data_IF_268977565092
#
_entry.id   IF_268977565092
#
_cell.length_a   1.000
_cell.length_b   1.000
_cell.length_c   1.000
_cell.angle_alpha   90.00
_cell.angle_beta   90.00
_cell.angle_gamma   90.00
#
_symmetry.space_group_name_H-M   'P 1'
#
loop_
_entity.id
_entity.type
_entity.pdbx_description
1 polymer ?
#
# COMPACT_ATOMS: atom_id res chain seq x y z
N UNK A 1 -20.91 -5.01 8.80
CA UNK A 1 -19.44 -4.66 8.21
C UNK A 1 -18.44 -5.96 8.69
N UNK A 2 -17.50 -6.62 7.85
CA UNK A 2 -17.14 -7.77 9.07
C UNK A 2 -16.32 -6.66 9.47
N UNK A 3 -15.83 -7.42 10.67
CA UNK A 3 -15.13 -6.61 12.13
C UNK A 3 -13.42 -6.96 10.84
N UNK A 4 -12.91 -5.28 11.09
CA UNK A 4 -11.77 -4.95 10.70
C UNK A 4 -10.98 -6.68 11.59
N UNK A 5 -9.84 -7.25 10.94
CA UNK A 5 -9.01 -7.93 11.49
C UNK A 5 -8.26 -6.97 12.89
N UNK A 6 -7.90 -7.96 13.72
CA UNK A 6 -7.07 -7.22 14.76
C UNK A 6 -5.30 -7.19 14.63
N UNK A 7 -5.37 -8.19 13.24
CA UNK A 7 -3.59 -8.52 12.84
C UNK A 7 -3.56 -7.07 11.87
N UNK A 8 -4.45 -6.45 11.76
CA UNK A 8 -4.46 -5.46 10.42
C UNK A 8 -4.27 -4.16 11.13
N UNK A 9 -2.86 -3.95 11.26
CA UNK A 9 -2.29 -2.78 11.80
C UNK A 9 -1.25 -2.03 10.52
N UNK A 10 -0.50 -0.82 10.34
CA UNK A 10 -1.95 -0.04 11.13
C UNK A 10 -3.22 0.34 9.81
N UNK A 11 -3.71 0.89 10.48
CA UNK A 11 -5.73 1.13 9.75
C UNK A 11 -5.29 2.51 9.16
N UNK A 12 -5.58 2.64 7.85
CA UNK A 12 -5.90 3.96 8.05
C UNK A 12 -7.40 4.79 7.81
N UNK A 13 -7.42 5.48 8.28
CA UNK A 13 -8.90 6.19 8.44
C UNK A 13 -9.58 6.48 7.51
N UNK A 14 -10.72 6.71 7.02
CA UNK A 14 -11.39 6.95 6.16
C UNK A 14 -10.65 8.11 4.77
N UNK A 15 -9.88 8.86 6.11
CA UNK A 15 -9.67 10.37 4.96
C UNK A 15 -8.67 9.59 4.33
N UNK A 16 -7.24 9.20 4.82
CA UNK A 16 -5.74 8.91 4.73
C UNK A 16 -6.22 7.96 3.74
N UNK A 17 -7.43 7.05 3.60
CA UNK A 17 -7.83 5.82 2.99
C UNK A 17 -8.21 6.26 1.43
N UNK A 18 -9.12 7.33 1.44
CA UNK A 18 -9.44 8.13 -0.18
C UNK A 18 -8.01 8.57 -0.40
N UNK A 19 -7.35 9.30 0.22
CA UNK A 19 -5.83 10.26 0.02
C UNK A 19 -4.99 8.65 -0.78
N UNK A 20 -4.78 7.62 -0.09
CA UNK A 20 -4.11 6.54 -0.58
C UNK A 20 -4.79 5.85 -1.99
N UNK A 21 -5.93 5.58 -1.64
CA UNK A 21 -6.56 4.86 -3.28
C UNK A 21 -6.27 6.22 -4.25
N UNK A 22 -6.34 7.41 -3.70
CA UNK A 22 -5.80 8.51 -5.38
C UNK A 22 -5.01 8.55 -6.14
N UNK A 23 -3.86 8.16 -4.76
CA UNK A 23 -2.13 8.50 -5.38
C UNK A 23 -2.17 6.91 -5.87
N UNK A 24 -2.65 5.70 -5.32
CA UNK A 24 -2.08 4.56 -6.00
C UNK A 24 -2.97 4.58 -7.57
N UNK A 25 -4.28 5.05 -7.89
CA UNK A 25 -4.53 5.40 -9.25
C UNK A 25 -3.91 6.32 -10.05
N UNK A 26 -3.50 7.35 -9.51
CA UNK A 26 -1.83 7.92 -10.61
C UNK A 26 -1.23 7.36 -10.49
N UNK A 27 -0.53 6.94 -10.03
CA UNK A 27 0.78 6.55 -9.71
C UNK A 27 0.72 4.41 -10.53
N UNK A 28 -0.71 4.19 -11.08
CA UNK A 28 -0.91 2.98 -12.01
C UNK A 28 -0.96 4.04 -13.08
N UNK A 29 -1.40 5.01 -13.47
CA UNK A 29 -1.70 5.80 -14.42
C UNK A 29 0.15 6.25 -15.18
N UNK A 30 0.56 6.23 -14.23
CA UNK A 30 2.12 6.75 -14.32
C UNK A 30 3.20 5.24 -14.32
N UNK A 31 2.77 4.21 -14.19
CA UNK A 31 3.39 2.99 -14.67
C UNK A 31 4.55 3.33 -12.98
N UNK A 32 4.28 3.75 -12.11
CA UNK A 32 4.94 3.65 -11.10
C UNK A 32 4.09 2.71 -10.34
N UNK A 33 3.60 1.70 -10.56
CA UNK A 33 3.06 0.82 -9.11
C UNK A 33 3.34 -0.34 -9.72
N UNK A 34 3.53 -1.53 -8.40
CA UNK A 34 3.47 -2.60 -8.61
C UNK A 34 2.03 -2.84 -7.64
N UNK A 35 1.95 -4.62 -8.20
CA UNK A 35 0.31 -4.81 -8.24
C UNK A 35 0.80 -6.29 -7.22
N UNK A 36 -0.30 -6.66 -6.51
CA UNK A 36 0.04 -7.97 -6.14
C UNK A 36 1.29 -8.07 -4.58
N UNK A 37 1.33 -9.43 -3.72
CA UNK A 37 2.20 -9.28 -3.21
C UNK A 37 3.57 -9.33 -3.36
N UNK A 38 3.63 -10.79 -4.14
CA UNK A 38 5.03 -11.32 -4.99
C UNK A 38 5.75 -9.57 -5.30
N UNK A 39 5.06 -9.26 -6.14
CA UNK A 39 6.06 -7.73 -6.68
C UNK A 39 5.72 -7.05 -5.70
N UNK A 40 5.32 -6.59 -4.48
CA UNK A 40 6.01 -5.55 -3.33
C UNK A 40 6.82 -6.21 -2.69
N UNK A 41 6.97 -7.52 -2.52
CA UNK A 41 8.36 -8.39 -1.85
C UNK A 41 9.61 -8.24 -2.82
N UNK A 42 9.31 -7.72 -4.41
CA UNK A 42 10.27 -7.62 -5.25
C UNK A 42 10.84 -6.57 -5.04
N UNK A 43 9.87 -5.46 -5.18
CA UNK A 43 10.15 -3.99 -4.49
C UNK A 43 10.93 -3.42 -3.99
N UNK A 44 10.48 -4.37 -2.85
CA UNK A 44 11.21 -3.78 -1.00
C UNK A 44 12.78 -4.70 -1.33
N UNK A 45 12.89 -5.82 -1.94
CA UNK A 45 13.97 -6.32 -1.87
C UNK A 45 14.98 -5.57 -2.81
N UNK A 46 14.22 -4.76 -3.91
CA UNK A 46 15.23 -4.34 -4.68
C UNK A 46 15.75 -2.41 -4.09
N UNK A 47 14.97 -2.26 -3.09
CA UNK A 47 14.79 -0.89 -1.77
C UNK A 47 14.32 0.09 -3.73
N UNK A 48 13.33 -0.29 -4.29
CA UNK A 48 12.61 0.51 -4.90
C UNK A 48 11.17 0.90 -4.90
N UNK A 49 11.06 0.77 -3.45
CA UNK A 49 9.48 0.84 -2.86
C UNK A 49 9.81 2.29 -1.92
N UNK A 50 8.23 3.18 -2.34
CA UNK A 50 8.38 4.16 -1.58
C UNK A 50 7.31 3.72 -0.11
N UNK A 51 6.48 3.10 -0.53
CA UNK A 51 5.44 2.54 0.46
C UNK A 51 4.54 1.59 0.21
N UNK A 52 4.22 0.67 0.96
CA UNK A 52 3.54 -0.63 0.82
C UNK A 52 1.53 -0.35 1.33
N UNK A 53 0.90 -0.80 0.51
CA UNK A 53 -0.40 -0.61 0.54
C UNK A 53 -1.23 -1.95 0.81
N UNK A 54 -1.63 -2.54 1.70
CA UNK A 54 -2.18 -4.03 2.45
C UNK A 54 -3.52 -3.73 2.65
N UNK A 55 -4.26 -5.11 2.23
CA UNK A 55 -5.84 -4.98 1.81
C UNK A 55 -6.49 -5.76 3.13
N UNK A 56 -7.06 -5.18 4.53
CA UNK A 56 -7.57 -5.68 5.60
C UNK A 56 -7.90 -6.88 5.91
N UNK A 57 -9.41 -6.92 4.10
CA UNK A 57 -10.06 -8.04 4.42
C UNK A 57 -9.79 -8.99 3.50
N UNK A 58 -7.92 -9.22 3.52
CA UNK A 58 -7.89 -10.80 2.61
C UNK A 58 -8.07 -11.26 3.51
N UNK A 59 -8.57 -12.42 2.80
CA UNK A 59 -9.17 -13.88 3.73
C UNK A 59 -8.17 -15.14 3.20
N UNK A 60 -6.70 -15.74 3.85
CA UNK A 60 -6.67 -15.59 4.82
C UNK A 60 -5.78 -14.15 4.66
N UNK A 61 -5.70 -13.43 5.74
CA UNK A 61 -4.48 -12.52 6.41
C UNK A 61 -3.22 -12.99 6.20
N UNK A 62 -2.97 -13.98 6.63
CA UNK A 62 -1.80 -14.71 6.87
C UNK A 62 -0.93 -14.91 5.64
N UNK A 63 -1.05 -14.25 4.31
CA UNK A 63 -0.55 -14.79 3.12
C UNK A 63 0.18 -13.24 3.42
N UNK A 64 -0.19 -12.03 3.66
CA UNK A 64 0.51 -10.94 3.53
C UNK A 64 1.26 -10.41 4.88
N UNK A 65 1.19 -11.48 5.78
CA UNK A 65 2.10 -10.62 7.27
C UNK A 65 3.13 -11.01 7.35
N UNK A 66 3.88 -11.52 5.84
CA UNK A 66 5.39 -11.19 5.71
C UNK A 66 5.96 -9.94 5.09
N UNK A 67 4.91 -8.99 4.25
CA UNK A 67 5.00 -7.68 4.17
C UNK A 67 5.41 -7.19 5.36
N UNK A 68 4.97 -6.51 6.37
CA UNK A 68 4.94 -5.59 7.74
C UNK A 68 6.27 -6.18 7.69
N UNK A 69 6.63 -7.13 8.20
CA UNK A 69 8.31 -7.85 8.51
C UNK A 69 9.01 -7.37 7.67
N UNK A 70 9.09 -7.70 6.34
CA UNK A 70 9.70 -7.40 5.76
C UNK A 70 10.16 -5.65 5.41
N UNK A 71 8.89 -4.70 5.53
CA UNK A 71 8.93 -3.40 5.24
C UNK A 71 9.57 -2.53 6.63
N UNK A 72 9.41 -3.05 8.08
CA UNK A 72 10.26 -2.63 8.97
C UNK A 72 11.60 -3.00 8.46
N UNK A 73 12.13 -4.73 8.39
CA UNK A 73 13.68 -4.54 8.08
C UNK A 73 13.82 -3.65 6.70
N UNK A 74 13.43 -3.58 6.14
CA UNK A 74 13.74 -2.18 5.25
C UNK A 74 13.61 -0.40 5.11
N UNK A 75 13.17 -0.31 6.56
CA UNK A 75 12.54 0.97 6.40
C UNK A 75 11.88 1.48 5.77
N UNK A 76 10.60 0.71 5.30
CA UNK A 76 9.41 1.39 4.39
C UNK A 76 8.39 1.51 4.86
N UNK A 77 7.65 2.50 4.92
CA UNK A 77 6.05 2.49 5.24
C UNK A 77 5.48 1.69 4.82
N UNK A 78 4.09 1.20 5.30
CA UNK A 78 3.29 0.17 5.22
C UNK A 78 2.13 0.67 5.62
N UNK A 79 0.86 0.44 5.27
CA UNK A 79 -0.56 1.09 5.95
C UNK A 79 -1.39 0.06 5.42
N UNK A 80 -2.40 -0.75 6.24
CA UNK A 80 -3.77 -1.58 5.79
C UNK A 80 -5.16 -0.41 5.29
N UNK A 81 -5.87 -0.40 3.93
CA UNK A 81 -6.83 -0.05 3.91
C UNK A 81 -7.98 -1.06 3.84
N UNK A 82 -9.27 -0.91 4.09
CA UNK A 82 -10.31 -1.52 4.35
C UNK A 82 -10.66 -2.56 3.77
N UNK A 83 -10.28 -2.45 2.09
CA UNK A 83 -10.94 -3.33 0.76
C UNK A 83 -10.09 -3.65 0.14
N UNK A 84 -10.18 -4.95 -0.19
CA UNK A 84 -9.03 -5.93 -1.45
C UNK A 84 -9.55 -5.16 -2.91
N UNK A 85 -10.90 -4.80 -3.07
CA UNK A 85 -12.02 -4.04 -4.64
C UNK A 85 -11.92 -3.07 -4.40
N UNK A 86 -11.43 -1.96 -3.33
CA UNK A 86 -10.95 -0.67 -3.60
C UNK A 86 -9.80 -0.45 -4.18
N UNK A 87 -8.93 -1.06 -3.46
CA UNK A 87 -7.39 -1.15 -3.85
C UNK A 87 -7.85 -1.68 -4.90
N UNK A 88 -8.10 -2.82 -5.62
CA UNK A 88 -8.09 -3.33 -6.99
C UNK A 88 -8.63 -1.86 -8.00
N UNK A 89 -9.47 -1.66 -7.90
CA UNK A 89 -9.93 -0.19 -8.29
C UNK A 89 -9.16 0.44 -8.89
N UNK A 90 -8.46 1.40 -7.83
CA UNK A 90 -7.32 1.92 -7.87
C UNK A 90 -6.09 1.50 -8.47
N UNK A 91 -6.13 0.36 -8.06
CA UNK A 91 -4.89 -0.27 -9.18
C UNK A 91 -5.22 -0.47 -10.76
N UNK A 92 -6.58 0.29 -11.05
CA UNK A 92 -7.16 -0.02 -12.34
C UNK A 92 -7.03 -1.50 -13.03
N UNK A 93 -7.58 -2.35 -12.18
CA UNK A 93 -7.63 -3.85 -12.30
C UNK A 93 -9.10 -4.10 -11.76
N UNK A 94 -9.84 -4.98 -12.60
CA UNK A 94 -11.02 -5.68 -12.44
C UNK A 94 -11.25 -6.37 -10.88
N UNK A 95 -10.23 -7.24 -10.88
CA UNK A 95 -10.11 -7.80 -9.94
C UNK A 95 -9.62 -7.33 -8.70
N UNK A 96 -9.88 -8.39 -7.23
CA UNK A 96 -9.16 -7.96 -6.41
C UNK A 96 -7.44 -7.62 -5.81
N UNK A 97 -7.20 -6.77 -5.18
CA UNK A 97 -5.94 -6.62 -5.35
C UNK A 97 -5.32 -6.86 -3.39
N UNK A 98 -4.35 -7.40 -2.86
CA UNK A 98 -4.53 -7.26 -1.41
C UNK A 98 -3.10 -7.00 -1.22
N UNK A 99 -2.56 -6.30 -1.95
CA UNK A 99 -0.91 -5.68 -1.64
C UNK A 99 -0.47 -5.14 -3.06
N UNK A 100 -0.27 -3.38 -2.86
CA UNK A 100 0.09 -2.66 -4.11
C UNK A 100 1.20 -1.96 -3.39
N UNK A 101 2.54 -1.65 -4.14
CA UNK A 101 3.66 -1.02 -4.06
C UNK A 101 3.98 0.34 -4.83
N UNK A 102 3.71 1.61 -4.58
CA UNK A 102 4.39 2.59 -5.06
C UNK A 102 5.85 2.68 -5.21
N UNK A 103 6.33 2.96 -5.86
CA UNK A 103 7.61 2.97 -6.51
C UNK A 103 8.54 4.01 -6.85
N UNK A 104 9.82 4.21 -6.89
CA UNK A 104 10.26 5.58 -6.57
C UNK A 104 10.74 5.68 -8.17
N UNK A 105 10.19 7.17 -8.43
CA UNK A 105 10.47 7.77 -9.56
C UNK A 105 11.22 9.27 -9.11
N UNK A 106 11.97 9.84 -9.43
CA UNK A 106 12.62 11.05 -9.08
C UNK A 106 12.38 12.04 -10.01
N UNK A 107 11.86 11.47 -11.68
CA UNK A 107 11.02 12.28 -12.39
C UNK A 107 9.89 12.70 -12.51
N UNK A 108 8.86 11.73 -11.38
CA UNK A 108 7.75 11.82 -10.88
C UNK A 108 7.28 13.02 -10.91
N UNK A 109 5.95 13.66 -11.11
CA UNK A 109 5.34 14.67 -10.61
C UNK A 109 4.56 14.20 -9.61
N UNK A 110 4.24 12.85 -9.28
CA UNK A 110 3.96 12.48 -7.68
C UNK A 110 4.74 12.31 -6.82
N UNK A 111 6.22 12.71 -6.44
CA UNK A 111 6.89 12.53 -5.71
C UNK A 111 6.18 13.28 -4.52
N UNK A 112 5.58 14.84 -4.54
CA UNK A 112 5.51 15.79 -3.71
C UNK A 112 4.04 14.94 -2.62
N UNK A 113 3.21 14.10 -3.90
CA UNK A 113 1.65 13.64 -2.80
C UNK A 113 2.40 12.67 -2.40
N UNK A 114 3.35 11.32 -2.44
CA UNK A 114 3.69 10.43 -2.22
C UNK A 114 4.59 10.80 -1.45
N UNK A 115 5.56 11.32 -1.05
CA UNK A 115 5.71 11.93 0.51
C UNK A 115 5.09 12.51 1.41
N UNK A 116 3.69 13.20 1.37
CA UNK A 116 3.25 13.85 1.77
C UNK A 116 1.86 12.42 2.85
N UNK A 117 1.38 11.51 1.54
CA UNK A 117 1.24 10.14 2.05
C UNK A 117 2.04 9.54 2.91
N UNK A 118 3.54 9.26 2.84
CA UNK A 118 4.20 8.95 3.71
C UNK A 118 4.46 9.13 5.11
N UNK A 119 4.31 10.40 5.36
CA UNK A 119 4.77 10.78 6.70
C UNK A 119 3.48 11.05 7.18
N UNK A 120 2.39 10.91 6.73
CA UNK A 120 0.79 10.35 7.49
C UNK A 120 1.30 9.09 7.97
N UNK A 121 1.65 7.65 6.90
CA UNK A 121 1.68 6.77 7.14
C UNK A 121 2.53 6.17 8.26
N UNK A 122 3.35 7.27 8.46
CA UNK A 122 4.97 6.98 9.53
C UNK A 122 4.14 7.74 11.28
N UNK A 123 3.33 8.28 10.78
CA UNK A 123 2.34 8.99 12.06
C UNK A 123 1.35 7.75 12.61
N UNK A 124 1.54 6.66 11.77
CA UNK A 124 0.17 5.79 12.31
C UNK A 124 1.18 4.51 13.22
N UNK A 125 2.75 4.55 12.37
CA UNK A 125 3.01 3.91 12.90
C UNK A 125 4.15 3.92 14.68
N UNK A 126 3.82 5.03 15.21
CA UNK A 126 3.43 5.76 16.15
C UNK A 126 2.75 5.62 17.14
#
# INVERSE_FOLDING_TARGET
MAGVNPKAFPLADEALTQQILDIVQQASHYRQLKKGANEATKTLNRGISEFIVLAADTAPLEILLHLPLLCEDKNVPYVFVPSKIALGRACGVSRSVISASVTSNEASELQGQIRTVKDKIERLLI
#
